data_IF_270816401235
#
_entry.id   IF_270816401235
#
_cell.length_a   1.000
_cell.length_b   1.000
_cell.length_c   1.000
_cell.angle_alpha   90.00
_cell.angle_beta   90.00
_cell.angle_gamma   90.00
#
_symmetry.space_group_name_H-M   'P 1'
#
loop_
_entity.id
_entity.type
_entity.pdbx_description
1 polymer ?
#
# COMPACT_ATOMS: atom_id res chain seq x y z
N UNK A 1 9.24 15.68 -11.54
CA UNK A 1 9.23 14.34 -11.15
C UNK A 1 9.83 14.16 -9.68
N UNK A 2 10.98 14.03 -9.11
CA UNK A 2 11.07 14.23 -7.25
C UNK A 2 10.94 14.54 -6.70
N UNK A 3 10.13 16.24 -6.81
CA UNK A 3 9.48 17.04 -5.80
C UNK A 3 7.57 16.43 -5.93
N UNK A 4 7.31 16.05 -6.90
CA UNK A 4 6.04 15.55 -7.05
C UNK A 4 5.70 14.13 -5.74
N UNK A 5 6.57 13.51 -6.42
CA UNK A 5 6.26 11.99 -5.31
C UNK A 5 6.44 12.20 -4.16
N UNK A 6 7.25 13.21 -3.87
CA UNK A 6 7.86 13.29 -2.24
C UNK A 6 6.72 14.19 -1.40
N UNK A 7 6.12 15.31 -1.98
CA UNK A 7 4.84 15.96 -2.03
C UNK A 7 3.87 14.90 -1.60
N UNK A 8 3.17 14.28 -2.76
CA UNK A 8 2.53 13.01 -2.81
C UNK A 8 2.55 12.08 -1.61
N UNK A 9 3.58 11.51 -1.39
CA UNK A 9 4.02 10.77 0.18
C UNK A 9 3.80 11.43 1.40
N UNK A 10 3.91 12.80 1.15
CA UNK A 10 4.19 13.24 2.64
C UNK A 10 2.67 13.74 2.86
N UNK A 11 1.56 13.94 1.60
CA UNK A 11 0.45 14.44 2.40
C UNK A 11 -0.65 13.53 1.94
N UNK A 12 -0.17 12.21 1.25
CA UNK A 12 -1.12 11.41 1.58
C UNK A 12 -1.19 10.22 2.27
N UNK A 13 -2.48 9.87 2.99
CA UNK A 13 -2.11 8.62 3.69
C UNK A 13 -2.04 7.39 2.86
N UNK A 14 -1.41 6.35 3.45
CA UNK A 14 -1.01 5.00 2.23
C UNK A 14 -2.37 4.65 2.47
N UNK A 15 -3.45 4.33 3.28
CA UNK A 15 -4.79 3.76 2.92
C UNK A 15 -5.37 4.84 2.12
N UNK A 16 -5.58 5.83 2.11
CA UNK A 16 -6.18 6.72 1.05
C UNK A 16 -5.75 6.84 -0.11
N UNK A 17 -3.88 6.43 -0.62
CA UNK A 17 -3.47 5.97 -1.82
C UNK A 17 -4.46 5.03 -2.20
N UNK A 18 -4.27 3.58 -1.68
CA UNK A 18 -4.87 2.44 -1.70
C UNK A 18 -6.32 2.49 -2.33
N UNK A 19 -7.05 3.51 -2.11
CA UNK A 19 -8.79 3.61 -2.34
C UNK A 19 -8.56 4.37 -3.58
N UNK A 20 -7.87 5.58 -3.75
CA UNK A 20 -7.41 6.13 -5.09
C UNK A 20 -6.62 5.14 -6.18
N UNK A 21 -5.80 4.04 -5.85
CA UNK A 21 -5.35 2.83 -6.99
C UNK A 21 -6.55 2.19 -7.37
N UNK A 22 -7.50 1.90 -6.24
CA UNK A 22 -8.56 1.32 -6.65
C UNK A 22 -9.39 1.75 -7.85
N UNK A 23 -9.98 3.03 -7.22
CA UNK A 23 -10.66 3.82 -8.61
C UNK A 23 -10.11 4.20 -9.51
N UNK A 24 -8.62 4.44 -9.97
CA UNK A 24 -8.27 4.61 -10.85
C UNK A 24 -7.86 3.14 -11.64
N UNK A 25 -8.36 1.78 -11.19
CA UNK A 25 -8.40 0.86 -12.00
C UNK A 25 -9.83 -0.49 -11.92
N UNK A 26 -10.73 0.95 -11.56
CA UNK A 26 -12.39 0.52 -12.01
C UNK A 26 -12.52 0.60 -13.16
N UNK A 27 -11.63 1.08 -13.84
CA UNK A 27 -11.79 0.52 -15.84
C UNK A 27 -11.56 -0.86 -15.83
N UNK A 28 -10.39 -1.26 -15.12
CA UNK A 28 -10.43 -2.59 -15.40
C UNK A 28 -11.05 -3.81 -14.72
N UNK A 29 -12.33 -3.43 -14.10
CA UNK A 29 -13.49 -4.27 -14.47
C UNK A 29 -13.96 -5.02 -15.73
N UNK A 30 -13.95 -4.25 -16.21
CA UNK A 30 -14.15 -4.40 -17.94
C UNK A 30 -13.48 -5.85 -18.45
N UNK A 31 -12.40 -5.85 -18.19
CA UNK A 31 -11.73 -6.70 -18.21
C UNK A 31 -11.68 -8.16 -17.43
N UNK A 32 -12.66 -8.00 -16.43
CA UNK A 32 -13.07 -8.98 -15.36
C UNK A 32 -11.75 -9.16 -14.44
N UNK A 33 -11.26 -8.17 -14.03
CA UNK A 33 -10.25 -8.06 -13.30
C UNK A 33 -10.90 -7.73 -11.70
N UNK A 34 -10.55 -8.48 -11.04
CA UNK A 34 -11.35 -8.37 -9.21
C UNK A 34 -10.72 -7.24 -8.26
N UNK A 35 -10.94 -5.87 -8.95
CA UNK A 35 -10.29 -4.68 -7.98
C UNK A 35 -10.79 -4.55 -6.74
N UNK A 36 -11.82 -5.21 -6.49
CA UNK A 36 -12.64 -5.04 -5.37
C UNK A 36 -11.46 -6.00 -4.11
N UNK A 37 -11.39 -6.99 -4.59
CA UNK A 37 -10.77 -7.77 -3.50
C UNK A 37 -8.85 -7.83 -3.77
N UNK A 38 -8.01 -6.85 -4.70
CA UNK A 38 -7.22 -6.34 -4.52
C UNK A 38 -7.25 -5.33 -4.04
N UNK A 39 -8.63 -4.28 -3.42
CA UNK A 39 -8.03 -2.97 -2.87
C UNK A 39 -8.39 -4.15 -1.32
N UNK A 40 -8.99 -4.71 -1.09
CA UNK A 40 -9.56 -5.35 0.57
C UNK A 40 -8.04 -5.85 0.74
N UNK A 41 -7.23 -6.97 -0.03
CA UNK A 41 -5.72 -7.27 0.29
C UNK A 41 -4.89 -6.29 0.29
N UNK A 42 -5.17 -5.22 -0.18
CA UNK A 42 -4.05 -4.13 0.05
C UNK A 42 -4.27 -3.22 1.13
N UNK A 43 -5.65 -2.76 1.50
CA UNK A 43 -5.99 -2.69 2.88
C UNK A 43 -5.78 -3.37 4.40
N UNK A 44 -5.86 -4.40 3.82
CA UNK A 44 -4.96 -5.39 4.94
C UNK A 44 -4.15 -5.29 5.19
N UNK A 45 -3.15 -5.66 3.94
CA UNK A 45 -1.75 -5.78 3.86
C UNK A 45 -1.11 -4.46 4.58
N UNK A 46 -1.67 -2.89 4.25
CA UNK A 46 -0.75 -1.99 5.27
C UNK A 46 -1.61 -1.80 6.19
N UNK A 47 -2.47 -2.50 7.05
CA UNK A 47 -2.86 -2.61 8.39
C UNK A 47 -1.85 -3.44 9.07
N UNK A 48 -1.53 -4.69 8.18
CA UNK A 48 -0.93 -5.56 9.08
C UNK A 48 1.38 -5.27 8.73
N UNK A 49 1.51 -4.40 8.16
CA UNK A 49 3.15 -3.87 7.73
C UNK A 49 3.41 -3.21 9.11
N UNK A 50 2.59 -2.31 10.19
CA UNK A 50 3.15 -1.91 10.71
C UNK A 50 2.94 -3.20 12.47
N UNK A 51 1.78 -4.09 12.37
CA UNK A 51 1.75 -5.28 13.83
C UNK A 51 3.25 -5.91 13.01
N UNK A 52 3.50 -6.09 11.94
CA UNK A 52 4.49 -7.48 11.91
C UNK A 52 5.67 -6.79 12.07
N UNK A 53 6.08 -5.15 11.79
CA UNK A 53 7.40 -4.86 12.37
C UNK A 53 7.60 -4.66 13.51
N UNK A 54 6.51 -4.27 14.40
CA UNK A 54 6.46 -4.25 15.96
C UNK A 54 6.58 -5.69 16.14
N UNK A 55 5.59 -6.55 15.59
CA UNK A 55 6.19 -8.54 15.91
C UNK A 55 7.89 -8.64 15.92
N UNK A 56 8.08 -8.53 14.68
CA UNK A 56 9.37 -8.65 14.28
C UNK A 56 11.00 -7.59 15.34
N UNK A 57 10.52 -6.52 15.52
CA UNK A 57 11.04 -5.96 16.54
C UNK A 57 11.13 -6.38 18.21
N UNK A 58 10.12 -6.70 18.28
CA UNK A 58 9.70 -7.54 19.87
C UNK A 58 10.82 -9.00 19.72
N UNK A 59 10.42 -9.90 18.55
CA UNK A 59 10.99 -11.06 18.40
C UNK A 59 12.68 -11.53 18.53
N UNK A 60 13.11 -9.97 17.15
CA UNK A 60 14.85 -9.65 17.65
C UNK A 60 15.42 -9.38 18.88
N UNK A 61 14.33 -8.47 19.68
CA UNK A 61 15.03 -8.28 21.25
C UNK A 61 14.82 -9.21 21.88
N UNK A 62 13.75 -10.01 22.11
CA UNK A 62 13.76 -11.33 22.60
C UNK A 62 14.91 -12.45 22.51
N UNK A 63 15.22 -12.55 21.30
CA UNK A 63 16.66 -13.27 20.81
C UNK A 63 17.73 -12.80 21.00
N UNK A 64 18.27 -11.68 20.85
CA UNK A 64 19.14 -11.05 21.41
C UNK A 64 19.67 -10.98 22.86
N UNK A 65 18.29 -11.02 23.67
CA UNK A 65 18.06 -11.32 24.91
C UNK A 65 18.71 -12.82 25.43
N UNK A 66 18.60 -13.67 24.65
CA UNK A 66 19.12 -15.38 24.33
C UNK A 66 20.16 -15.17 24.30
N UNK A 67 21.02 -13.99 23.96
CA UNK A 67 22.58 -14.29 23.04
C UNK A 67 22.47 -14.83 21.82
N UNK A 68 21.30 -14.22 20.65
CA UNK A 68 21.59 -14.61 19.51
C UNK A 68 22.31 -13.19 18.75
N UNK A 69 23.53 -13.09 18.13
CA UNK A 69 24.11 -12.07 17.70
C UNK A 69 23.71 -11.86 16.31
N UNK A 70 23.03 -11.12 15.65
CA UNK A 70 22.66 -10.60 14.06
C UNK A 70 23.30 -9.90 13.42
N UNK A 71 24.60 -9.43 14.16
CA UNK A 71 25.31 -7.62 13.52
C UNK A 71 26.78 -8.77 13.03
N UNK A 72 27.41 -9.29 14.10
CA UNK A 72 29.21 -9.89 13.79
C UNK A 72 28.74 -11.84 13.00
N UNK A 73 29.45 -11.79 12.65
CA UNK A 73 30.08 -13.02 11.92
C UNK A 73 30.02 -12.96 10.25
N UNK A 74 30.00 -14.06 9.02
CA UNK A 74 29.89 -14.13 7.76
C UNK A 74 28.63 -14.37 7.90
N UNK A 75 28.45 -13.96 6.35
CA UNK A 75 26.99 -13.61 5.61
C UNK A 75 26.57 -15.00 5.91
N UNK A 76 26.95 -16.36 5.63
CA UNK A 76 25.95 -17.27 5.91
C UNK A 76 25.88 -17.57 7.74
N UNK A 77 26.17 -17.12 8.95
CA UNK A 77 25.95 -16.92 10.10
C UNK A 77 24.88 -16.07 10.12
N UNK A 78 24.74 -14.73 9.37
CA UNK A 78 23.90 -13.77 9.28
C UNK A 78 22.75 -13.98 8.86
N UNK A 79 23.03 -15.14 7.44
CA UNK A 79 21.38 -15.86 7.20
C UNK A 79 20.66 -16.96 8.28
N UNK A 80 21.46 -17.42 8.92
CA UNK A 80 21.13 -18.63 9.83
C UNK A 80 20.58 -17.98 10.92
N UNK A 81 21.25 -16.91 11.47
CA UNK A 81 20.47 -15.83 12.47
C UNK A 81 19.07 -15.40 12.31
N UNK A 82 18.28 -15.14 10.99
CA UNK A 82 17.52 -14.84 10.69
C UNK A 82 16.20 -16.07 11.13
N UNK A 83 16.49 -16.92 10.52
CA UNK A 83 15.87 -18.38 11.05
C UNK A 83 14.88 -18.21 12.36
N UNK A 84 15.82 -18.06 12.98
CA UNK A 84 14.65 -17.57 14.92
C UNK A 84 13.77 -16.68 14.36
N UNK A 85 14.00 -15.80 13.73
CA UNK A 85 12.83 -14.74 14.14
C UNK A 85 12.34 -15.11 12.81
N UNK A 86 12.56 -15.54 11.70
CA UNK A 86 11.44 -15.80 10.56
C UNK A 86 10.27 -16.51 10.93
N UNK A 87 10.50 -17.95 11.22
CA UNK A 87 9.84 -19.12 11.57
C UNK A 87 8.24 -18.95 12.76
N UNK A 88 8.87 -17.71 13.95
CA UNK A 88 7.71 -17.28 14.46
C UNK A 88 7.03 -16.28 14.19
N UNK A 89 7.39 -15.30 13.34
CA UNK A 89 6.59 -14.11 12.69
C UNK A 89 5.68 -14.80 11.91
N UNK A 90 6.47 -16.17 10.71
CA UNK A 90 5.43 -16.58 10.03
C UNK A 90 4.29 -17.18 10.12
N UNK A 91 4.67 -18.05 11.75
CA UNK A 91 3.56 -19.04 12.87
C UNK A 91 2.32 -17.91 12.80
N UNK A 92 2.75 -16.52 13.55
CA UNK A 92 2.02 -15.68 13.98
C UNK A 92 1.51 -14.66 12.67
N UNK A 93 1.89 -14.44 11.76
CA UNK A 93 0.87 -14.20 10.67
C UNK A 93 -0.24 -15.19 9.94
N UNK A 94 0.30 -16.48 9.68
CA UNK A 94 -0.84 -16.98 9.57
C UNK A 94 -2.24 -17.64 10.74
N UNK A 95 -1.72 -17.62 11.96
CA UNK A 95 -2.61 -17.40 12.74
C UNK A 95 -3.92 -15.96 13.24
N UNK A 96 -3.10 -15.25 12.63
CA UNK A 96 -3.51 -13.58 12.05
C UNK A 96 -4.58 -13.95 10.89
N UNK A 97 -3.80 -14.55 10.11
CA UNK A 97 -4.91 -14.28 8.81
C UNK A 97 -6.28 -15.22 8.98
N UNK A 98 -5.53 -16.52 10.16
CA UNK A 98 -7.14 -17.78 10.11
C UNK A 98 -7.76 -16.36 11.10
N UNK A 99 -7.79 -16.30 12.14
CA UNK A 99 -8.32 -15.29 13.08
C UNK A 99 -9.20 -14.12 11.96
N UNK A 100 -8.60 -13.60 11.65
CA UNK A 100 -9.31 -12.64 10.37
C UNK A 100 -10.19 -13.37 9.68
N UNK A 101 -9.95 -14.49 8.90
CA UNK A 101 -11.22 -15.07 8.21
C UNK A 101 -12.30 -15.49 8.83
N UNK A 102 -11.97 -16.15 10.15
CA UNK A 102 -13.15 -16.36 10.60
C UNK A 102 -14.20 -15.69 11.46
N UNK A 103 -13.19 -14.11 12.45
CA UNK A 103 -14.15 -12.69 11.89
C UNK A 103 -15.10 -12.00 11.10
N UNK A 104 -14.17 -11.97 9.92
CA UNK A 104 -14.81 -12.01 8.29
C UNK A 104 -15.58 -12.86 8.55
N UNK A 105 -16.05 -14.08 8.19
CA UNK A 105 -17.23 -14.96 8.34
C UNK A 105 -18.24 -15.06 9.34
N UNK A 106 -17.95 -14.59 10.63
CA UNK A 106 -18.67 -13.68 11.65
C UNK A 106 -19.63 -13.33 11.53
N UNK A 107 -18.85 -11.84 10.88
CA UNK A 107 -18.90 -10.88 10.46
C UNK A 107 -20.06 -10.83 9.34
N UNK A 108 -20.81 -11.76 8.70
CA UNK A 108 -21.23 -12.07 7.48
C UNK A 108 -20.36 -11.49 6.36
N UNK A 109 -19.24 -11.71 6.05
CA UNK A 109 -18.48 -11.22 5.18
C UNK A 109 -18.36 -11.83 3.77
N UNK A 110 -19.65 -12.23 3.16
CA UNK A 110 -19.51 -13.39 2.10
C UNK A 110 -18.64 -12.31 0.69
N UNK A 111 -18.42 -12.92 -0.04
CA UNK A 111 -17.45 -12.28 -1.23
C UNK A 111 -18.46 -11.65 -2.91
N UNK A 112 -19.67 -11.47 -2.15
CA UNK A 112 -21.62 -10.50 -2.96
C UNK A 112 -20.75 -9.94 -3.52
N UNK A 113 -21.50 -9.78 -4.87
CA UNK A 113 -20.78 -8.80 -6.17
C UNK A 113 -21.45 -7.25 -5.47
N UNK A 114 -22.73 -6.98 -4.77
CA UNK A 114 -23.26 -6.20 -4.32
C UNK A 114 -22.94 -5.50 -3.05
N UNK A 115 -21.81 -4.78 -2.59
CA UNK A 115 -21.37 -3.95 -1.71
C UNK A 115 -21.95 -2.47 -1.25
N UNK A 116 -21.52 -2.07 -0.23
CA UNK A 116 -21.71 -0.67 -0.41
C UNK A 116 -20.45 -0.35 0.41
N UNK A 117 -20.10 1.26 -0.32
CA UNK A 117 -18.74 1.19 0.29
C UNK A 117 -18.91 2.81 1.16
N UNK A 118 -18.50 2.51 2.74
CA UNK A 118 -18.86 3.46 3.67
C UNK A 118 -17.59 4.67 3.60
N UNK A 119 -16.31 4.27 3.03
CA UNK A 119 -15.60 5.58 2.80
C UNK A 119 -15.70 5.87 1.57
N UNK A 120 -16.52 6.80 0.47
CA UNK A 120 -16.51 7.08 -0.50
C UNK A 120 -15.26 8.75 -1.13
N UNK A 121 -14.72 8.26 -1.72
CA UNK A 121 -14.08 9.48 -2.46
C UNK A 121 -15.16 10.22 -2.41
N UNK A 122 -14.63 11.85 -2.61
CA UNK A 122 -16.01 12.99 -2.80
C UNK A 122 -14.91 13.91 -3.43
N UNK A 123 -15.18 14.30 -4.44
CA UNK A 123 -14.86 15.63 -4.92
C UNK A 123 -15.04 16.57 -4.36
N UNK A 124 -14.23 17.32 -4.16
CA UNK A 124 -14.24 18.85 -3.89
C UNK A 124 -13.52 20.08 -4.20
N UNK A 125 -13.76 20.97 -4.00
CA UNK A 125 -13.51 21.91 -4.69
C UNK A 125 -12.32 22.26 -5.04
N UNK A 126 -10.84 21.53 -4.42
CA UNK A 126 -9.43 21.92 -4.41
C UNK A 126 -9.46 20.59 -5.88
N UNK A 127 -10.16 20.18 -5.78
CA UNK A 127 -9.99 18.79 -7.18
C UNK A 127 -10.30 19.61 -8.19
N UNK A 128 -11.51 20.24 -8.24
CA UNK A 128 -11.82 21.36 -9.59
C UNK A 128 -11.01 22.04 -9.78
N UNK A 129 -10.05 23.01 -8.70
CA UNK A 129 -9.16 23.89 -9.26
C UNK A 129 -7.38 23.16 -8.96
N UNK A 130 -7.40 22.49 -8.61
CA UNK A 130 -6.29 21.24 -8.89
C UNK A 130 -6.29 20.57 -10.89
N UNK A 131 -7.58 19.92 -11.02
CA UNK A 131 -7.61 19.65 -12.13
C UNK A 131 -7.62 20.72 -13.34
N UNK A 132 -7.64 22.11 -12.98
CA UNK A 132 -7.91 23.05 -14.13
C UNK A 132 -6.46 23.58 -14.48
N UNK A 133 -5.92 24.00 -12.94
CA UNK A 133 -4.07 24.23 -13.08
C UNK A 133 -3.14 23.06 -13.83
N UNK A 134 -3.93 21.98 -13.44
CA UNK A 134 -3.08 21.00 -14.24
C UNK A 134 -2.74 20.40 -15.94
N UNK A 135 -4.44 21.08 -15.82
CA UNK A 135 -4.52 21.18 -17.66
C UNK A 135 -3.82 22.65 -18.48
N UNK A 136 -4.17 23.70 -17.78
CA UNK A 136 -3.48 24.57 -17.73
C UNK A 136 -2.19 24.60 -18.05
N UNK A 137 -1.63 23.83 -17.71
CA UNK A 137 -0.02 23.18 -17.26
C UNK A 137 0.56 22.95 -18.35
N UNK A 138 -0.25 21.58 -18.60
CA UNK A 138 0.28 20.83 -19.56
C UNK A 138 -0.13 21.50 -20.95
N UNK A 139 -1.40 22.31 -21.11
CA UNK A 139 -1.69 22.71 -22.33
C UNK A 139 -0.25 24.19 -22.60
N UNK A 140 -0.04 25.01 -21.81
CA UNK A 140 1.55 25.52 -21.98
C UNK A 140 2.58 25.16 -22.27
N UNK A 141 2.24 23.85 -21.48
CA UNK A 141 4.15 23.04 -22.27
C UNK A 141 3.72 22.28 -23.59
N UNK A 142 2.72 22.20 -23.83
CA UNK A 142 2.60 21.24 -25.37
C UNK A 142 2.89 22.44 -26.54
N UNK A 143 2.09 23.55 -26.14
CA UNK A 143 2.22 25.01 -27.06
C UNK A 143 3.99 25.43 -26.82
N UNK A 144 4.28 25.67 -25.90
CA UNK A 144 5.81 26.24 -25.73
C UNK A 144 6.53 25.04 -26.76
N UNK A 145 6.51 23.98 -27.16
CA UNK A 145 6.79 22.69 -27.49
C UNK A 145 6.44 22.83 -28.91
N UNK A 146 5.03 23.19 -29.23
CA UNK A 146 5.12 23.31 -30.35
C UNK A 146 5.35 24.60 -31.47
N UNK A 147 5.45 25.66 -30.91
CA UNK A 147 6.06 27.20 -30.83
C UNK A 147 7.97 27.04 -31.15
N UNK A 148 8.38 26.01 -30.45
CA UNK A 148 9.71 25.78 -30.33
C UNK A 148 10.12 25.23 -31.49
N UNK A 149 9.35 24.03 -31.60
CA UNK A 149 9.56 23.02 -32.54
C UNK A 149 9.72 23.92 -34.08
N UNK A 150 9.30 24.91 -34.65
CA UNK A 150 9.07 25.87 -36.13
C UNK A 150 10.39 26.32 -36.08
N UNK A 151 11.03 26.88 -35.05
CA UNK A 151 12.32 27.94 -34.98
C UNK A 151 13.44 27.03 -35.05
N UNK A 152 13.88 25.57 -34.98
CA UNK A 152 14.74 24.61 -35.19
C UNK A 152 14.50 24.25 -36.90
#
# INVERSE_FOLDING_TARGET
LVLGSVILTLTTTPVSLTDGIESLLTPLKWIRFPVHELALIMSIALRFIPILTDETSRIMNAQKARGADFETGSLMQRVKAVIPILIPLLISAFRRADELGDAMDARCYSGSKVRTKYKKLTFGWRDFVSMFVSIALLTAVILLRSVALPLL
#
